data_IF_262829969488
#
_entry.id   IF_262829969488
#
_cell.length_a   1.000
_cell.length_b   1.000
_cell.length_c   1.000
_cell.angle_alpha   90.00
_cell.angle_beta   90.00
_cell.angle_gamma   90.00
#
_symmetry.space_group_name_H-M   'P 1'
#
loop_
_entity.id
_entity.type
_entity.pdbx_description
1 polymer ?
#
# COMPACT_ATOMS: atom_id res chain seq x y z
N UNK A 1 -14.22 10.81 -41.48
CA UNK A 1 -14.75 9.74 -40.59
C UNK A 1 -14.57 10.45 -39.08
N UNK A 2 -14.57 11.12 -38.56
CA UNK A 2 -14.70 11.94 -36.85
C UNK A 2 -15.60 12.17 -35.99
N UNK A 3 -16.45 11.29 -36.02
CA UNK A 3 -17.67 11.96 -35.19
C UNK A 3 -18.41 11.25 -34.01
N UNK A 4 -17.27 10.24 -33.29
CA UNK A 4 -17.58 9.30 -32.71
C UNK A 4 -17.36 9.07 -30.76
N UNK A 5 -16.53 9.86 -30.51
CA UNK A 5 -15.55 9.54 -29.34
C UNK A 5 -16.23 9.81 -28.25
N UNK A 6 -17.34 11.28 -28.14
CA UNK A 6 -17.87 11.71 -26.47
C UNK A 6 -19.12 11.14 -26.27
N UNK A 7 -19.76 10.15 -27.22
CA UNK A 7 -20.75 8.88 -26.46
C UNK A 7 -20.38 8.14 -25.59
N UNK A 8 -19.19 7.55 -25.97
CA UNK A 8 -18.44 5.88 -25.33
C UNK A 8 -17.89 5.99 -23.98
N UNK A 9 -17.67 7.43 -23.40
CA UNK A 9 -17.22 7.39 -21.89
C UNK A 9 -18.07 7.65 -20.60
N UNK A 10 -18.91 7.99 -20.93
CA UNK A 10 -20.48 7.88 -20.03
C UNK A 10 -21.08 6.09 -20.05
N UNK A 11 -21.00 5.87 -21.16
CA UNK A 11 -21.39 4.12 -21.29
C UNK A 11 -20.01 2.91 -20.88
N UNK A 12 -18.99 3.64 -20.85
CA UNK A 12 -17.83 3.00 -20.39
C UNK A 12 -17.82 3.34 -19.16
N UNK A 13 -18.17 4.27 -18.37
CA UNK A 13 -18.39 4.76 -17.01
C UNK A 13 -19.31 3.84 -15.85
N UNK A 14 -20.23 3.75 -17.02
CA UNK A 14 -21.45 3.16 -16.10
C UNK A 14 -21.60 1.43 -16.54
N UNK A 15 -20.82 1.13 -17.15
CA UNK A 15 -20.81 -0.30 -17.82
C UNK A 15 -19.35 -0.57 -16.32
N UNK A 16 -18.27 0.01 -16.44
CA UNK A 16 -17.17 -0.48 -15.13
C UNK A 16 -17.82 -0.37 -13.75
N UNK A 17 -18.91 0.58 -13.40
CA UNK A 17 -19.40 1.35 -12.42
C UNK A 17 -20.73 -0.41 -11.74
N UNK A 18 -20.97 -0.82 -12.87
CA UNK A 18 -21.93 -1.71 -12.94
C UNK A 18 -21.19 -3.28 -12.71
N UNK A 19 -20.15 -3.21 -13.32
CA UNK A 19 -19.55 -4.70 -13.14
C UNK A 19 -18.94 -4.77 -11.73
N UNK A 20 -17.95 -3.23 -11.46
CA UNK A 20 -17.26 -3.76 -9.58
C UNK A 20 -18.96 -3.66 -9.07
N UNK A 21 -20.14 -3.46 -9.32
CA UNK A 21 -20.62 -3.59 -8.24
C UNK A 21 -21.57 -5.03 -8.02
N UNK A 22 -21.87 -5.19 -9.32
CA UNK A 22 -21.83 -6.96 -9.82
C UNK A 22 -21.39 -7.77 -9.35
N UNK A 23 -19.66 -7.92 -9.37
CA UNK A 23 -19.02 -8.30 -8.73
C UNK A 23 -18.43 -8.30 -7.18
N UNK A 24 -18.84 -6.77 -6.95
CA UNK A 24 -19.05 -7.07 -5.27
C UNK A 24 -20.55 -7.66 -4.66
N UNK A 25 -21.22 -7.48 -5.31
CA UNK A 25 -22.55 -8.03 -4.73
C UNK A 25 -22.78 -9.72 -4.90
N UNK A 26 -21.89 -10.40 -5.65
CA UNK A 26 -21.94 -11.45 -6.37
C UNK A 26 -20.88 -11.95 -5.14
N UNK A 27 -19.92 -11.91 -4.76
CA UNK A 27 -18.86 -11.93 -3.72
C UNK A 27 -19.77 -12.14 -2.13
N UNK A 28 -20.24 -10.72 -2.14
CA UNK A 28 -21.44 -10.67 -0.37
C UNK A 28 -22.56 -12.09 -0.81
N UNK A 29 -22.90 -12.69 -2.03
CA UNK A 29 -23.64 -13.35 -2.03
C UNK A 29 -23.47 -15.14 -1.84
N UNK A 30 -22.27 -14.91 -2.54
CA UNK A 30 -21.41 -16.25 -2.35
C UNK A 30 -20.69 -16.33 -1.22
N UNK A 31 -20.22 -15.17 0.22
CA UNK A 31 -19.97 -15.47 1.43
C UNK A 31 -20.64 -15.74 2.03
N UNK A 32 -22.05 -15.30 1.76
CA UNK A 32 -23.14 -15.94 2.74
C UNK A 32 -23.63 -16.70 2.49
N UNK A 33 -23.68 -17.23 1.25
CA UNK A 33 -23.93 -18.74 1.20
C UNK A 33 -22.74 -20.33 1.61
N UNK A 34 -21.76 -19.41 1.68
CA UNK A 34 -20.07 -20.03 2.65
C UNK A 34 -20.54 -19.80 4.49
N UNK A 35 -21.64 -18.82 4.79
CA UNK A 35 -21.45 -18.81 6.06
C UNK A 35 -22.61 -19.68 6.22
N UNK A 36 -23.68 -19.74 5.64
CA UNK A 36 -24.83 -20.78 5.96
C UNK A 36 -24.46 -22.18 5.94
N UNK A 37 -23.56 -22.35 4.92
CA UNK A 37 -22.82 -23.80 4.49
C UNK A 37 -22.22 -24.29 5.66
N UNK A 38 -21.15 -23.05 6.60
CA UNK A 38 -21.05 -23.73 7.81
C UNK A 38 -21.96 -23.78 9.13
N UNK A 39 -23.23 -23.45 8.95
CA UNK A 39 -23.98 -23.57 10.11
C UNK A 39 -24.34 -22.21 10.54
N UNK A 40 -23.75 -21.05 10.10
CA UNK A 40 -23.86 -19.74 11.35
C UNK A 40 -25.18 -19.15 9.78
N UNK A 41 -25.39 -17.93 10.99
CA UNK A 41 -26.46 -17.16 10.18
C UNK A 41 -25.98 -16.05 9.61
N UNK A 42 -26.52 -15.93 7.64
CA UNK A 42 -25.65 -15.28 7.15
C UNK A 42 -26.13 -13.35 8.02
N UNK A 43 -27.56 -13.44 8.41
CA UNK A 43 -27.92 -12.30 8.51
C UNK A 43 -27.40 -11.78 10.13
N UNK A 44 -27.36 -12.50 10.97
CA UNK A 44 -26.22 -11.85 11.98
C UNK A 44 -24.54 -11.43 10.94
N UNK A 45 -24.09 -11.98 10.45
CA UNK A 45 -22.93 -11.99 9.50
C UNK A 45 -22.72 -10.39 8.88
N UNK A 46 -23.97 -10.71 8.16
CA UNK A 46 -24.45 -8.98 7.08
C UNK A 46 -24.48 -8.14 8.12
N UNK A 47 -25.12 -8.38 8.59
CA UNK A 47 -25.55 -6.98 10.05
C UNK A 47 -24.53 -6.37 11.08
N UNK A 48 -23.02 -7.66 11.07
CA UNK A 48 -22.23 -7.38 11.96
C UNK A 48 -21.12 -6.82 11.04
N UNK A 49 -21.02 -6.98 10.02
CA UNK A 49 -19.90 -6.74 8.80
C UNK A 49 -20.48 -4.82 8.60
N UNK A 50 -21.95 -4.48 8.24
CA UNK A 50 -22.71 -3.25 8.31
C UNK A 50 -22.43 -2.24 9.51
N UNK A 51 -22.92 -2.71 10.51
CA UNK A 51 -22.25 -2.06 11.76
C UNK A 51 -21.09 -1.90 12.03
N UNK A 52 -19.96 -2.80 11.95
CA UNK A 52 -18.82 -2.25 11.98
C UNK A 52 -18.45 -1.60 10.85
N UNK A 53 -18.94 -1.25 9.51
CA UNK A 53 -17.98 -0.59 8.82
C UNK A 53 -18.95 1.15 8.37
N UNK A 54 -19.86 0.81 8.08
CA UNK A 54 -21.04 1.62 7.85
C UNK A 54 -22.12 2.36 8.53
N UNK A 55 -22.98 1.23 9.24
CA UNK A 55 -23.92 1.88 10.19
C UNK A 55 -24.16 2.45 11.45
N UNK A 56 -23.09 2.06 12.49
CA UNK A 56 -22.53 2.42 13.56
C UNK A 56 -21.85 3.96 13.65
N UNK A 57 -22.51 5.05 14.15
CA UNK A 57 -21.76 6.42 14.14
C UNK A 57 -20.35 5.65 14.78
N UNK A 58 -19.15 6.62 14.29
CA UNK A 58 -17.78 6.12 14.53
C UNK A 58 -17.01 5.14 14.22
N UNK A 59 -17.85 4.83 12.71
CA UNK A 59 -17.04 3.85 12.30
C UNK A 59 -16.31 3.93 10.81
N UNK A 60 -16.70 4.71 10.66
CA UNK A 60 -16.52 5.92 8.72
C UNK A 60 -14.91 6.10 8.87
N UNK A 61 -14.96 6.47 10.32
CA UNK A 61 -13.26 6.51 10.48
C UNK A 61 -11.95 5.34 10.60
N UNK A 62 -12.57 4.23 11.24
CA UNK A 62 -11.97 2.61 11.02
C UNK A 62 -11.73 2.22 10.04
N UNK A 63 -13.08 2.68 8.75
CA UNK A 63 -13.11 1.91 7.49
C UNK A 63 -12.44 2.65 7.05
N UNK A 64 -11.96 4.25 6.53
CA UNK A 64 -11.27 4.79 6.34
C UNK A 64 -9.90 4.76 6.41
N UNK A 65 -9.33 4.39 8.12
CA UNK A 65 -8.46 3.78 8.36
C UNK A 65 -7.40 2.70 7.57
N UNK A 66 -8.18 1.40 7.55
CA UNK A 66 -8.51 0.31 6.80
C UNK A 66 -7.46 0.93 5.37
N UNK A 67 -8.60 1.71 4.74
CA UNK A 67 -8.61 2.07 3.00
C UNK A 67 -7.59 2.87 2.98
N UNK A 68 -6.38 3.32 3.87
CA UNK A 68 -5.65 4.32 3.62
C UNK A 68 -4.96 3.26 2.70
N UNK A 69 -4.22 2.08 3.69
CA UNK A 69 -2.72 1.44 3.34
C UNK A 69 -2.94 0.84 1.94
N UNK A 70 -4.23 0.38 1.96
CA UNK A 70 -4.69 -0.69 0.52
C UNK A 70 -4.66 0.60 -0.79
N UNK A 71 -4.76 1.92 -0.67
CA UNK A 71 -4.96 2.60 -1.18
C UNK A 71 -3.56 3.09 -1.91
N UNK A 72 -2.68 3.24 -0.90
CA UNK A 72 -1.07 3.59 -0.95
C UNK A 72 -0.47 2.18 -1.82
N UNK A 73 -0.59 0.48 -1.42
CA UNK A 73 -0.46 -0.37 -1.87
C UNK A 73 -0.68 -0.04 -3.92
N UNK A 74 -2.68 0.10 -3.87
CA UNK A 74 -2.71 0.23 -5.20
C UNK A 74 -1.92 1.32 -5.94
N UNK A 75 -1.79 2.57 -5.63
CA UNK A 75 -1.01 3.16 -5.87
C UNK A 75 0.67 3.13 -6.59
N UNK A 76 1.32 2.20 -5.82
CA UNK A 76 2.45 1.71 -5.50
C UNK A 76 2.65 0.45 -7.04
N UNK A 77 1.02 0.26 -7.35
CA UNK A 77 0.98 -0.80 -8.23
C UNK A 77 0.70 -0.41 -9.43
N UNK A 78 -0.13 0.72 -9.62
CA UNK A 78 -0.30 1.46 -11.01
C UNK A 78 0.92 1.79 -11.26
N UNK A 79 2.10 2.43 -10.56
CA UNK A 79 3.51 3.11 -11.14
C UNK A 79 4.05 2.06 -11.43
N UNK A 80 3.90 0.71 -10.57
CA UNK A 80 5.32 -0.25 -11.39
C UNK A 80 4.58 -0.53 -12.85
N UNK A 81 3.17 -1.23 -12.99
CA UNK A 81 2.48 -1.61 -14.02
C UNK A 81 2.53 -0.27 -15.23
N UNK A 82 2.68 0.69 -14.73
CA UNK A 82 2.67 1.74 -15.98
C UNK A 82 4.41 1.28 -16.86
N UNK A 83 5.12 0.99 -16.49
CA UNK A 83 6.26 0.20 -17.27
C UNK A 83 6.18 -1.37 -17.34
N UNK A 84 5.17 -1.85 -17.08
CA UNK A 84 4.78 -2.97 -17.54
C UNK A 84 5.57 -4.15 -16.45
N UNK A 85 5.91 -3.46 -15.32
CA UNK A 85 6.50 -4.31 -14.70
C UNK A 85 5.11 -4.60 -13.43
N UNK A 86 5.31 -6.02 -13.03
CA UNK A 86 4.27 -6.79 -12.11
C UNK A 86 5.28 -6.62 -10.58
N UNK A 87 4.74 -5.92 -9.65
CA UNK A 87 4.79 -6.22 -8.69
C UNK A 87 4.07 -7.07 -7.37
N UNK A 88 4.35 -7.79 -7.37
CA UNK A 88 3.29 -9.02 -5.94
C UNK A 88 4.08 -8.93 -4.66
N UNK A 89 5.31 -8.06 -4.57
CA UNK A 89 6.34 -8.45 -3.07
C UNK A 89 5.59 -6.96 -2.46
N UNK A 90 4.62 -6.70 -2.48
CA UNK A 90 4.05 -5.09 -2.07
C UNK A 90 3.61 -6.13 -0.47
N UNK A 91 3.46 -6.92 -0.02
CA UNK A 91 3.29 -6.96 1.17
C UNK A 91 4.70 -7.19 1.87
N UNK A 92 5.54 -7.74 1.51
CA UNK A 92 6.93 -7.65 2.31
C UNK A 92 7.51 -6.40 1.92
N UNK A 93 7.27 -5.45 1.00
CA UNK A 93 7.41 -4.12 1.20
C UNK A 93 7.21 -3.46 2.12
N UNK A 94 5.85 -3.47 2.46
CA UNK A 94 4.98 -2.74 3.28
C UNK A 94 5.72 -3.55 4.66
N UNK A 95 5.91 -4.60 5.15
CA UNK A 95 6.27 -4.92 6.09
C UNK A 95 7.58 -4.74 6.62
N UNK A 96 8.52 -4.39 5.75
CA UNK A 96 10.05 -4.26 6.01
C UNK A 96 9.87 -2.22 6.11
N UNK A 97 8.76 -2.09 5.47
CA UNK A 97 8.66 -0.09 5.85
C UNK A 97 8.07 -0.30 7.11
N UNK A 98 7.13 -0.59 7.54
CA UNK A 98 6.94 -1.00 8.62
C UNK A 98 7.64 -1.00 10.05
N UNK A 99 8.70 -1.76 9.83
CA UNK A 99 9.78 -2.42 10.58
C UNK A 99 10.11 -1.11 10.75
N UNK A 100 10.61 -0.84 9.45
CA UNK A 100 11.92 0.43 9.54
C UNK A 100 11.21 1.92 10.01
N UNK A 101 9.98 2.31 10.23
CA UNK A 101 8.97 3.24 10.43
C UNK A 101 9.05 3.29 11.90
N UNK A 102 9.09 2.09 12.69
CA UNK A 102 8.72 1.53 13.78
C UNK A 102 10.24 1.43 15.14
N UNK A 103 10.81 1.38 13.83
CA UNK A 103 12.85 1.37 14.80
C UNK A 103 13.13 2.67 14.18
N UNK A 104 12.51 3.80 13.97
CA UNK A 104 13.14 4.98 14.02
C UNK A 104 12.21 5.83 14.91
N UNK A 105 10.85 5.47 15.15
CA UNK A 105 9.70 5.77 15.59
C UNK A 105 10.60 5.57 17.56
N UNK A 106 11.20 4.58 17.96
CA UNK A 106 11.53 4.57 19.02
C UNK A 106 13.26 5.15 19.43
N UNK A 107 13.97 5.49 18.29
CA UNK A 107 15.11 5.70 18.16
C UNK A 107 15.68 7.25 17.93
N UNK A 108 14.59 7.86 17.45
CA UNK A 108 14.45 9.21 17.21
C UNK A 108 14.15 10.13 18.01
N UNK A 109 14.84 10.78 19.13
CA UNK A 109 13.91 11.51 19.93
C UNK A 109 13.65 13.09 18.79
N UNK A 110 12.99 14.06 19.38
CA UNK A 110 12.71 14.99 19.02
C UNK A 110 11.15 16.01 18.98
N UNK A 111 10.91 16.40 18.49
CA UNK A 111 9.55 16.98 18.43
C UNK A 111 8.55 15.97 17.39
N UNK A 112 7.48 15.97 17.84
CA UNK A 112 6.68 14.75 17.36
C UNK A 112 6.30 15.13 15.76
N UNK A 113 6.38 16.13 15.14
CA UNK A 113 5.87 16.65 13.80
C UNK A 113 7.33 16.02 13.14
N UNK A 114 8.38 16.54 13.20
CA UNK A 114 9.42 16.58 12.77
C UNK A 114 10.32 14.81 12.89
N UNK A 115 9.72 14.50 13.71
CA UNK A 115 9.84 12.53 14.20
C UNK A 115 9.07 12.18 13.56
N UNK A 116 7.73 12.38 13.03
CA UNK A 116 6.81 11.99 12.55
C UNK A 116 7.37 11.77 10.57
N UNK A 117 7.91 12.91 9.99
CA UNK A 117 8.15 13.18 9.09
C UNK A 117 9.63 12.42 8.60
N UNK A 118 10.08 12.13 9.60
CA UNK A 118 11.24 11.15 9.55
C UNK A 118 10.55 9.67 9.87
N UNK A 119 9.91 9.17 10.09
CA UNK A 119 9.31 7.89 10.34
C UNK A 119 8.71 7.89 9.42
N UNK A 120 7.82 8.34 8.40
CA UNK A 120 7.28 8.34 6.61
C UNK A 120 8.71 8.24 5.86
N UNK A 121 9.38 8.97 6.22
CA UNK A 121 10.58 8.75 5.41
C UNK A 121 11.17 7.26 5.79
N UNK A 122 11.87 7.07 6.74
CA UNK A 122 12.00 5.60 7.25
C UNK A 122 11.25 4.56 6.39
N UNK A 123 9.83 4.86 6.65
CA UNK A 123 8.90 3.24 5.60
C UNK A 123 8.90 3.35 4.32
N UNK A 124 9.17 4.94 3.76
CA UNK A 124 9.39 4.89 2.16
C UNK A 124 10.71 4.42 1.68
N UNK A 125 11.64 4.83 2.89
CA UNK A 125 12.98 4.01 2.26
C UNK A 125 12.96 2.80 2.57
N UNK A 126 12.52 2.25 3.58
CA UNK A 126 12.65 0.67 3.60
C UNK A 126 11.74 0.05 2.50
N UNK A 127 10.22 0.17 2.13
CA UNK A 127 10.23 -0.17 1.39
C UNK A 127 10.56 -0.17 -0.10
N UNK A 128 11.11 1.44 -0.13
CA UNK A 128 11.67 1.35 -1.89
C UNK A 128 13.37 0.61 -1.84
N UNK A 129 13.61 0.66 -1.32
CA UNK A 129 15.40 -0.83 -0.69
C UNK A 129 14.78 -1.75 -0.88
N UNK A 130 13.30 -2.52 -0.62
CA UNK A 130 13.00 -3.95 -0.85
C UNK A 130 12.57 -4.13 -2.28
N UNK A 131 12.22 -3.39 -2.70
CA UNK A 131 11.41 -3.06 -3.79
C UNK A 131 12.60 -2.75 -5.19
N UNK A 132 13.74 -2.30 -4.66
CA UNK A 132 14.81 -1.76 -5.25
C UNK A 132 15.43 -3.44 -5.63
N UNK A 133 15.98 -4.03 -4.70
CA UNK A 133 16.47 -5.37 -4.74
C UNK A 133 16.05 -6.40 -6.09
N UNK A 134 14.38 -6.32 -5.69
CA UNK A 134 14.20 -6.72 -7.11
C UNK A 134 14.07 -6.60 -8.24
N UNK A 135 13.79 -5.06 -8.67
CA UNK A 135 14.16 -3.88 -9.85
C UNK A 135 15.94 -4.63 -10.16
N UNK A 136 17.02 -4.78 -9.08
CA UNK A 136 18.15 -4.75 -9.38
C UNK A 136 18.69 -6.21 -10.18
N UNK A 137 17.61 -6.83 -9.43
CA UNK A 137 17.73 -8.44 -10.06
C UNK A 137 17.41 -8.50 -11.23
N UNK A 138 15.99 -7.82 -11.64
CA UNK A 138 15.84 -7.85 -13.08
C UNK A 138 16.58 -7.30 -14.03
N UNK A 139 17.16 -6.28 -13.39
CA UNK A 139 17.77 -5.28 -14.54
C UNK A 139 19.68 -5.72 -15.00
N UNK A 140 19.95 -6.62 -13.89
CA UNK A 140 21.34 -6.98 -13.46
C UNK A 140 21.39 -8.30 -14.21
N UNK A 141 21.02 -9.42 -13.38
CA UNK A 141 20.45 -10.68 -13.51
C UNK A 141 19.66 -11.37 -14.23
N UNK A 142 18.52 -10.20 -15.07
CA UNK A 142 17.74 -10.85 -15.93
C UNK A 142 16.25 -12.14 -15.22
N UNK A 143 16.64 -11.84 -13.84
CA UNK A 143 15.47 -12.57 -12.89
C UNK A 143 14.39 -11.86 -13.27
N UNK A 144 13.33 -12.75 -13.43
CA UNK A 144 11.39 -12.69 -13.57
C UNK A 144 11.32 -11.37 -12.16
N UNK A 145 10.84 -10.63 -12.67
CA UNK A 145 10.17 -9.35 -11.57
C UNK A 145 8.71 -10.36 -10.47
N UNK A 146 8.18 -10.97 -11.07
CA UNK A 146 7.22 -11.42 -10.44
C UNK A 146 7.82 -12.64 -9.41
N UNK A 147 8.92 -13.35 -10.02
CA UNK A 147 9.39 -14.06 -8.66
C UNK A 147 10.28 -13.42 -7.70
N UNK A 148 11.16 -12.60 -8.33
CA UNK A 148 12.21 -12.54 -7.29
C UNK A 148 10.79 -11.30 -5.97
N UNK A 149 10.09 -10.92 -6.54
CA UNK A 149 9.13 -10.20 -5.31
C UNK A 149 8.18 -10.77 -4.73
N UNK A 150 7.96 -12.11 -5.15
CA UNK A 150 6.93 -12.66 -4.39
C UNK A 150 8.10 -13.73 -3.34
N UNK A 151 9.29 -14.51 -3.68
CA UNK A 151 9.95 -14.73 -2.72
C UNK A 151 10.56 -13.86 -1.66
N UNK A 152 10.90 -12.43 -2.04
CA UNK A 152 11.31 -12.00 -0.90
C UNK A 152 10.12 -11.44 -0.25
N UNK A 153 8.62 -11.76 -0.27
CA UNK A 153 7.98 -11.37 0.34
C UNK A 153 8.23 -12.38 1.80
N UNK A 154 8.05 -13.54 1.21
CA UNK A 154 8.45 -14.65 2.93
C UNK A 154 9.96 -14.68 3.63
N UNK A 155 11.21 -13.86 2.31
CA UNK A 155 11.89 -13.00 3.09
C UNK A 155 12.36 -12.06 4.34
N UNK A 156 10.94 -11.50 3.52
CA UNK A 156 10.50 -10.11 4.55
C UNK A 156 9.80 -10.39 6.00
N UNK A 157 8.72 -11.05 5.67
CA UNK A 157 8.19 -12.01 7.05
C UNK A 157 9.04 -12.92 7.54
N UNK A 158 10.06 -13.33 7.56
CA UNK A 158 11.18 -13.96 8.55
C UNK A 158 11.93 -12.56 9.20
N UNK A 159 12.70 -11.66 8.71
CA UNK A 159 13.21 -11.06 8.84
C UNK A 159 12.99 -10.19 9.53
N UNK A 160 11.52 -9.45 9.50
CA UNK A 160 10.63 -8.84 10.18
C UNK A 160 10.52 -9.40 11.59
N UNK A 161 10.04 -11.04 11.45
CA UNK A 161 9.34 -11.90 12.46
C UNK A 161 10.98 -11.75 13.44
N UNK A 162 12.24 -12.36 12.95
CA UNK A 162 13.31 -11.77 13.96
C UNK A 162 13.78 -10.42 14.70
N UNK A 163 13.66 -9.54 13.73
CA UNK A 163 13.37 -8.21 14.79
C UNK A 163 12.74 -8.27 15.64
N UNK A 164 11.40 -8.65 15.85
CA UNK A 164 10.43 -8.66 16.78
C UNK A 164 10.87 -9.95 17.81
N UNK A 165 11.96 -10.68 17.82
CA UNK A 165 12.40 -11.00 18.47
C UNK A 165 13.65 -10.52 19.54
N UNK A 166 14.42 -9.60 18.84
CA UNK A 166 15.88 -8.88 19.43
C UNK A 166 15.59 -7.78 19.74
N UNK A 167 15.41 -7.53 21.16
CA UNK A 167 15.36 -6.47 21.74
C UNK A 167 15.91 -4.64 21.35
N UNK A 168 17.12 -5.30 20.96
CA UNK A 168 17.76 -4.32 20.41
C UNK A 168 17.21 -3.56 19.14
N UNK A 169 16.36 -4.54 18.99
CA UNK A 169 15.77 -4.04 17.25
C UNK A 169 14.14 -3.46 17.37
N UNK A 170 13.30 -4.10 17.48
CA UNK A 170 12.09 -4.32 17.59
C UNK A 170 11.26 -4.32 18.34
N UNK A 171 11.50 -5.98 19.50
CA UNK A 171 10.99 -6.19 20.29
C UNK A 171 10.94 -5.27 21.40
N UNK A 172 9.29 -5.63 22.55
CA UNK A 172 9.16 -4.63 23.30
C UNK A 172 9.68 -4.88 25.06
N UNK A 173 10.25 -3.74 25.23
CA UNK A 173 11.08 -4.09 26.29
C UNK A 173 10.66 -4.51 27.41
N UNK A 174 9.09 -4.20 27.50
CA UNK A 174 8.81 -4.59 28.82
C UNK A 174 7.18 -5.80 28.17
N UNK A 175 7.84 -6.46 27.06
CA UNK A 175 7.28 -8.01 26.75
C UNK A 175 7.78 -8.63 27.39
N UNK A 176 6.98 -9.34 28.81
CA UNK A 176 7.35 -9.97 30.04
C UNK A 176 7.31 -11.64 29.73
N UNK A 177 8.45 -11.82 29.92
CA UNK A 177 8.87 -12.98 29.90
C UNK A 177 7.63 -14.28 29.89
N UNK A 178 7.34 -14.61 29.00
CA UNK A 178 5.84 -15.49 29.11
C UNK A 178 4.52 -15.22 27.66
N UNK A 179 4.63 -14.08 27.63
CA UNK A 179 3.61 -13.62 26.42
C UNK A 179 4.57 -13.53 25.64
N UNK A 180 4.16 -14.83 24.27
CA UNK A 180 4.65 -15.47 22.86
C UNK A 180 4.28 -14.45 22.11
N UNK A 181 3.65 -13.30 22.10
CA UNK A 181 2.99 -12.65 21.23
C UNK A 181 4.57 -11.62 20.92
N UNK A 182 4.86 -11.52 19.57
CA UNK A 182 5.71 -11.12 18.74
C UNK A 182 5.10 -9.64 18.08
N UNK A 183 5.15 -8.59 19.86
CA UNK A 183 4.95 -7.50 19.52
C UNK A 183 5.81 -6.51 19.55
N UNK A 184 5.99 -5.37 18.39
CA UNK A 184 6.91 -4.46 18.37
C UNK A 184 6.67 -3.68 20.11
N UNK A 185 7.80 -2.63 20.04
CA UNK A 185 7.48 -1.71 21.22
C UNK A 185 6.46 -0.31 20.90
N UNK A 186 5.59 -0.32 21.65
CA UNK A 186 4.67 0.47 21.68
C UNK A 186 5.43 2.11 21.57
N UNK A 187 4.98 2.67 20.11
CA UNK A 187 5.20 4.13 19.40
C UNK A 187 4.74 4.83 20.90
N UNK A 188 5.79 6.11 21.22
CA UNK A 188 5.59 7.05 21.69
C UNK A 188 4.43 8.02 21.68
N UNK A 189 3.50 8.28 22.37
CA UNK A 189 2.33 8.90 22.20
C UNK A 189 2.22 9.99 21.18
N UNK A 190 3.43 11.03 20.91
CA UNK A 190 3.92 12.39 20.26
C UNK A 190 4.25 11.78 19.02
N UNK A 191 4.81 10.68 18.75
CA UNK A 191 5.17 9.59 17.20
C UNK A 191 4.21 8.97 16.78
N UNK A 192 2.68 8.49 17.06
CA UNK A 192 1.62 8.15 16.66
C UNK A 192 1.14 9.20 15.61
N UNK A 193 0.62 8.70 14.23
CA UNK A 193 -0.03 9.60 13.77
C UNK A 193 -1.35 10.30 14.75
N UNK A 194 -1.30 11.38 13.95
CA UNK A 194 -2.62 12.26 14.86
C UNK A 194 -3.62 12.01 14.91
N UNK A 195 -5.15 11.85 15.79
CA UNK A 195 -6.48 11.25 15.33
C UNK A 195 -7.43 12.45 15.25
N UNK A 196 -8.08 12.82 14.14
CA UNK A 196 -8.85 14.18 14.16
C UNK A 196 -10.22 13.53 14.83
N UNK A 197 -10.95 14.06 16.01
CA UNK A 197 -12.89 13.71 15.99
C UNK A 197 -13.27 14.46 15.33
N UNK A 198 -14.24 14.13 14.64
CA UNK A 198 -15.42 15.06 13.64
C UNK A 198 -16.86 13.94 13.30
N UNK A 199 -17.59 14.72 13.68
CA UNK A 199 -19.01 14.06 13.56
C UNK A 199 -18.85 12.75 14.31
N UNK A 200 -18.29 12.55 15.51
CA UNK A 200 -18.38 11.23 16.55
C UNK A 200 -17.80 10.11 16.05
N UNK A 201 -16.68 10.65 14.18
CA UNK A 201 -15.52 9.64 14.20
C UNK A 201 -14.54 10.29 14.44
N UNK A 202 -13.62 9.26 14.68
CA UNK A 202 -11.73 9.26 14.38
C UNK A 202 -11.28 9.03 13.34
N UNK A 203 -10.76 9.97 13.12
CA UNK A 203 -9.88 10.14 11.27
C UNK A 203 -8.74 10.60 11.52
N UNK A 204 -7.82 9.40 11.34
CA UNK A 204 -6.44 9.55 11.28
C UNK A 204 -6.34 9.99 10.46
N UNK A 205 -4.66 11.19 10.50
CA UNK A 205 -4.59 12.50 9.18
C UNK A 205 -4.23 11.84 8.09
N UNK A 206 -3.55 10.28 8.14
CA UNK A 206 -3.25 8.96 7.18
C UNK A 206 -4.63 9.42 5.89
N UNK A 207 -5.25 9.75 6.33
CA UNK A 207 -6.65 10.23 5.63
C UNK A 207 -6.23 10.94 4.19
N UNK A 208 -6.12 11.95 5.00
CA UNK A 208 -5.46 13.47 4.12
C UNK A 208 -4.30 13.21 3.68
N UNK A 209 -3.57 12.80 4.21
CA UNK A 209 -2.54 12.73 3.80
C UNK A 209 -2.34 11.70 2.24
N UNK A 210 -3.08 10.18 2.39
CA UNK A 210 -3.37 9.44 1.82
C UNK A 210 -4.00 10.34 0.13
N UNK A 211 -5.28 10.86 0.37
CA UNK A 211 -5.86 12.03 -0.51
C UNK A 211 -4.72 12.36 -1.66
N UNK A 212 -3.87 13.42 -1.02
CA UNK A 212 -2.99 14.35 -1.04
C UNK A 212 -2.06 13.64 -1.99
N UNK A 213 -1.96 12.68 -2.24
CA UNK A 213 -0.20 11.55 -2.47
C UNK A 213 -1.73 10.97 -3.87
N UNK A 214 -2.77 10.26 -3.50
CA UNK A 214 -3.35 9.95 -4.76
C UNK A 214 -3.89 11.03 -5.78
N UNK A 215 -4.08 12.49 -5.62
CA UNK A 215 -4.25 13.04 -6.41
C UNK A 215 -2.31 13.98 -7.33
N UNK A 216 -2.34 14.32 -6.23
CA UNK A 216 -0.54 13.97 -6.42
C UNK A 216 0.54 13.55 -7.73
N UNK A 217 -0.02 12.07 -7.15
CA UNK A 217 0.67 10.84 -8.72
C UNK A 217 -0.41 10.68 -9.36
N UNK A 218 -1.81 10.85 -9.37
CA UNK A 218 -2.47 10.57 -10.60
C UNK A 218 -1.91 11.91 -11.56
N UNK A 219 -1.78 13.43 -10.75
CA UNK A 219 -1.17 14.77 -11.35
C UNK A 219 0.21 13.83 -12.20
N UNK A 220 1.13 13.48 -11.33
CA UNK A 220 2.59 13.01 -11.85
C UNK A 220 2.33 12.49 -13.34
N UNK A 221 1.65 11.25 -13.15
CA UNK A 221 1.29 10.35 -14.01
C UNK A 221 0.76 10.97 -15.21
N UNK A 222 -0.22 11.47 -15.11
CA UNK A 222 -1.05 12.32 -16.54
C UNK A 222 -0.33 13.56 -16.88
N UNK A 223 0.71 14.40 -16.21
CA UNK A 223 0.59 15.79 -16.69
C UNK A 223 2.15 16.00 -16.47
N UNK A 224 3.33 15.13 -16.19
CA UNK A 224 4.52 15.22 -15.85
C UNK A 224 5.51 14.47 -16.94
N UNK A 225 7.00 14.92 -17.16
CA UNK A 225 7.71 13.87 -18.18
C UNK A 225 8.07 12.62 -17.23
N UNK A 226 7.90 12.83 -16.43
CA UNK A 226 8.35 11.33 -15.77
C UNK A 226 6.99 10.11 -15.61
N UNK A 227 5.66 10.69 -15.73
CA UNK A 227 4.40 10.14 -16.27
C UNK A 227 4.48 9.25 -17.68
N UNK A 228 5.11 10.33 -18.50
CA UNK A 228 4.83 10.10 -20.02
C UNK A 228 6.25 8.90 -19.89
N UNK A 229 7.65 9.02 -19.72
CA UNK A 229 8.41 7.82 -19.72
C UNK A 229 8.23 6.83 -19.29
N UNK A 230 7.66 6.67 -18.16
CA UNK A 230 7.41 5.47 -17.96
C UNK A 230 6.25 4.46 -18.41
N UNK A 231 4.79 5.45 -19.03
CA UNK A 231 4.20 5.29 -20.27
C UNK A 231 4.72 4.75 -21.88
N UNK A 232 6.11 5.75 -21.99
CA UNK A 232 6.38 4.99 -22.80
C UNK A 232 7.07 3.79 -23.21
N UNK A 233 8.14 3.19 -22.21
CA UNK A 233 8.62 2.34 -21.58
C UNK A 233 7.56 0.81 -21.75
N UNK A 234 6.65 1.01 -20.75
CA UNK A 234 5.34 0.13 -20.59
C UNK A 234 4.76 0.01 -22.33
N UNK A 235 4.48 0.48 -23.02
CA UNK A 235 3.71 -0.01 -24.24
C UNK A 235 4.68 -0.37 -25.41
N UNK A 236 6.19 0.33 -25.62
CA UNK A 236 6.90 -0.30 -26.35
C UNK A 236 8.67 0.11 -26.17
N UNK A 237 9.13 -0.64 -25.38
CA UNK A 237 10.73 -0.87 -24.71
C UNK A 237 11.48 -0.51 -25.88
N UNK A 238 11.59 -0.79 -27.22
CA UNK A 238 12.11 -0.32 -28.44
C UNK A 238 11.91 1.03 -28.76
N UNK A 239 10.74 1.44 -28.80
CA UNK A 239 10.57 2.58 -29.41
C UNK A 239 11.10 3.88 -28.20
N UNK A 240 10.82 3.17 -26.88
CA UNK A 240 11.80 4.32 -25.65
C UNK A 240 13.05 4.37 -25.95
N UNK A 241 13.77 3.37 -26.18
CA UNK A 241 15.54 3.45 -26.33
C UNK A 241 15.59 4.41 -27.75
N UNK A 242 14.70 3.90 -28.91
CA UNK A 242 14.76 5.16 -29.70
C UNK A 242 14.55 6.91 -29.58
N UNK A 243 13.50 6.92 -28.17
CA UNK A 243 14.06 8.57 -27.41
C UNK A 243 14.86 8.14 -26.70
N UNK A 244 15.88 7.73 -26.50
CA UNK A 244 16.81 8.00 -25.39
C UNK A 244 16.21 7.32 -24.00
N UNK A 245 15.31 7.18 -24.24
CA UNK A 245 14.87 6.79 -22.55
C UNK A 245 15.25 5.50 -22.15
N UNK A 246 16.15 5.06 -21.13
CA UNK A 246 16.46 3.96 -20.77
C UNK A 246 14.88 2.89 -19.80
N UNK A 247 15.05 1.91 -20.27
CA UNK A 247 14.30 0.83 -19.61
C UNK A 247 14.76 0.26 -18.30
N UNK A 248 16.13 0.27 -17.99
CA UNK A 248 16.48 -0.35 -16.89
C UNK A 248 16.03 0.96 -15.69
N UNK A 249 16.62 2.31 -16.34
CA UNK A 249 16.56 3.16 -15.29
C UNK A 249 14.89 3.72 -14.99
N UNK A 250 14.08 3.71 -15.82
CA UNK A 250 12.91 3.85 -15.63
C UNK A 250 11.97 2.72 -14.99
N UNK A 251 12.25 1.33 -15.11
CA UNK A 251 11.99 0.37 -14.55
C UNK A 251 12.45 0.38 -12.96
N UNK A 252 13.59 0.43 -12.46
CA UNK A 252 13.91 1.00 -11.36
C UNK A 252 13.62 1.72 -10.47
N UNK A 253 13.31 2.75 -11.30
CA UNK A 253 12.40 4.27 -10.71
C UNK A 253 11.29 3.88 -10.59
N UNK A 254 10.30 2.86 -10.87
CA UNK A 254 9.25 2.41 -10.69
C UNK A 254 8.91 1.47 -9.62
N UNK A 255 9.79 0.57 -9.69
CA UNK A 255 9.71 -0.40 -8.70
C UNK A 255 10.25 0.14 -7.16
N UNK A 256 11.47 0.98 -7.29
CA UNK A 256 11.40 1.87 -6.10
C UNK A 256 10.69 2.45 -5.75
N UNK A 257 9.69 3.43 -6.40
CA UNK A 257 8.33 4.17 -6.04
C UNK A 257 7.21 3.46 -5.55
N UNK A 258 7.25 2.16 -6.84
CA UNK A 258 5.82 1.27 -6.23
C UNK A 258 6.27 0.55 -4.62
N UNK A 259 7.09 0.38 -3.96
CA UNK A 259 8.11 -0.18 -2.86
C UNK A 259 7.79 0.73 -1.83
N UNK A 260 8.47 1.92 -2.00
CA UNK A 260 8.08 3.58 -1.32
C UNK A 260 6.69 3.97 -1.24
N UNK A 261 5.94 3.36 -1.91
CA UNK A 261 4.35 3.26 -1.67
C UNK A 261 4.01 2.31 -1.02
N UNK A 262 4.21 1.24 -0.93
CA UNK A 262 3.53 0.06 0.17
C UNK A 262 4.07 0.34 1.80
N UNK A 263 5.64 0.61 1.51
CA UNK A 263 6.47 1.33 2.54
C UNK A 263 5.88 2.14 3.63
N UNK A 264 5.48 3.40 2.59
CA UNK A 264 4.29 4.22 3.50
C UNK A 264 3.43 3.66 3.70
N UNK A 265 2.46 2.90 3.23
CA UNK A 265 1.35 2.27 3.29
C UNK A 265 1.55 1.36 5.08
N UNK A 266 2.85 0.87 5.49
CA UNK A 266 3.32 0.64 6.27
C UNK A 266 3.52 1.53 7.31
N UNK A 267 4.05 2.49 7.51
CA UNK A 267 4.63 3.45 8.13
C UNK A 267 2.93 4.28 8.78
N UNK A 268 2.18 4.08 7.71
CA UNK A 268 0.77 4.86 7.82
C UNK A 268 -0.02 4.10 9.02
N UNK A 269 0.29 2.55 8.97
CA UNK A 269 -0.41 1.70 10.25
C UNK A 269 -0.26 2.07 11.68
#
# INVERSE_FOLDING_TARGET
MSTRTTSNARSRLVEVVALYLGCGLAALVISGIIVEAVGADWSTVGGALLDGSVRKPGRWGGTIGVTVPLAMVAIGTIVSTKVGLVNIGQEGQLLVGAALATFASTRVPGPGPVVLVIILLAGVAGGAIWSGLAGGLRYWRKVPEVLTTLLLVSVASNLVGYGLKKPWLLLDAEAKRGNRNLVSEQLPPDTRMPRITLFGNEFTISAFLAIAVILLVGWMLSRTLWGYRLTVVGHNRRVARRFGISESVQGMVAMLASGGFAGLAGALM
#
